data_IF_558694117360
#
_entry.id   IF_558694117360
#
_cell.length_a   1.000
_cell.length_b   1.000
_cell.length_c   1.000
_cell.angle_alpha   90.00
_cell.angle_beta   90.00
_cell.angle_gamma   90.00
#
_symmetry.space_group_name_H-M   'P 1'
#
loop_
_entity.id
_entity.type
_entity.pdbx_description
1 polymer ?
#
# COMPACT_ATOMS: atom_id res chain seq x y z
N UNK A 1 2.63 1.93 19.31
CA UNK A 1 2.37 0.87 17.95
C UNK A 1 1.68 2.13 17.23
N UNK A 2 2.55 2.36 16.07
CA UNK A 2 2.27 3.30 15.00
C UNK A 2 1.28 2.24 14.05
N UNK A 3 1.07 2.39 14.01
CA UNK A 3 -0.37 1.92 12.89
C UNK A 3 -0.14 2.28 11.28
N UNK A 4 0.28 1.94 10.39
CA UNK A 4 0.15 2.48 9.27
C UNK A 4 -0.88 2.80 8.50
N UNK A 5 -1.12 4.01 8.93
CA UNK A 5 -2.98 4.74 7.79
C UNK A 5 -2.14 4.89 6.16
N UNK A 6 -2.77 3.86 5.63
CA UNK A 6 -2.71 4.16 4.63
C UNK A 6 -3.18 2.07 3.90
N UNK A 7 -3.63 1.40 4.66
CA UNK A 7 -3.82 0.14 4.34
C UNK A 7 -5.23 -0.56 4.52
N UNK A 8 -5.86 0.46 4.40
CA UNK A 8 -7.58 0.46 4.99
C UNK A 8 -8.55 0.08 3.67
N UNK A 9 -7.50 -0.02 2.85
CA UNK A 9 -8.17 -0.11 1.46
C UNK A 9 -8.86 -1.42 0.93
N UNK A 10 -8.48 -2.15 -0.01
CA UNK A 10 -8.75 -3.30 -0.87
C UNK A 10 -7.68 -4.64 0.49
N UNK A 11 -7.03 -3.89 1.57
CA UNK A 11 -6.51 -4.70 2.42
C UNK A 11 -7.38 -5.97 2.99
N UNK A 12 -8.56 -5.25 3.13
CA UNK A 12 -9.73 -5.98 4.09
C UNK A 12 -9.61 -7.69 4.05
N UNK A 13 -9.66 -7.92 2.44
CA UNK A 13 -9.53 -9.04 1.78
C UNK A 13 -8.26 -9.65 1.38
N UNK A 14 -7.43 -8.91 1.15
CA UNK A 14 -5.61 -9.05 0.96
C UNK A 14 -4.84 -9.54 2.01
N UNK A 15 -4.29 -10.66 1.81
CA UNK A 15 -3.21 -11.56 3.12
C UNK A 15 -2.12 -10.79 2.47
N UNK A 16 -1.93 -9.32 2.56
CA UNK A 16 -0.32 -8.76 3.01
C UNK A 16 -0.27 -8.93 3.95
N UNK A 17 1.23 -9.74 4.19
CA UNK A 17 1.60 -9.64 5.56
C UNK A 17 2.91 -8.40 5.74
N UNK A 18 2.18 -8.19 7.30
CA UNK A 18 2.71 -6.93 7.80
C UNK A 18 4.04 -7.53 8.53
N UNK A 19 5.41 -6.59 9.02
CA UNK A 19 6.55 -7.32 9.47
C UNK A 19 5.76 -6.74 10.87
N UNK A 20 6.44 -7.78 11.70
CA UNK A 20 6.23 -7.26 13.34
C UNK A 20 7.89 -7.21 13.51
N UNK A 21 8.27 -6.36 13.47
CA UNK A 21 9.83 -6.17 14.28
C UNK A 21 9.83 -6.27 15.53
N UNK A 22 10.74 -7.52 16.31
CA UNK A 22 10.53 -7.13 17.87
C UNK A 22 12.20 -7.05 17.84
N UNK A 23 12.29 -6.14 18.62
CA UNK A 23 14.02 -5.47 19.14
C UNK A 23 14.44 -6.14 20.74
N UNK A 24 15.46 -6.33 20.47
CA UNK A 24 15.74 -6.70 22.06
C UNK A 24 16.28 -5.05 22.80
N UNK A 25 16.87 -5.27 23.89
CA UNK A 25 17.04 -3.99 24.86
C UNK A 25 18.23 -3.35 23.80
N UNK A 26 18.80 -3.39 23.51
CA UNK A 26 19.96 -2.88 22.16
C UNK A 26 19.46 -1.85 21.31
N UNK A 27 18.57 -2.57 21.07
CA UNK A 27 17.94 -1.68 19.90
C UNK A 27 17.85 -2.69 18.78
N UNK A 28 18.49 -3.45 18.74
CA UNK A 28 19.32 -4.80 17.43
C UNK A 28 17.47 -5.67 17.37
N UNK A 29 17.33 -6.17 16.18
CA UNK A 29 16.17 -7.04 15.64
C UNK A 29 16.19 -8.72 15.82
N UNK A 30 15.80 -8.64 17.16
CA UNK A 30 14.96 -10.21 17.63
C UNK A 30 14.85 -10.86 16.60
N UNK A 31 13.83 -10.90 16.31
CA UNK A 31 12.80 -11.49 15.30
C UNK A 31 11.67 -10.55 14.40
N UNK A 32 11.69 -11.08 13.09
CA UNK A 32 10.74 -10.65 12.36
C UNK A 32 9.62 -11.78 12.49
N UNK A 33 8.55 -11.54 12.60
CA UNK A 33 7.13 -12.41 12.74
C UNK A 33 5.94 -12.12 11.36
N UNK A 34 4.82 -12.58 10.76
CA UNK A 34 3.98 -11.93 10.50
C UNK A 34 2.76 -11.57 11.79
N UNK A 35 2.11 -10.39 11.53
CA UNK A 35 1.74 -10.18 12.36
C UNK A 35 -0.06 -10.78 12.30
N UNK A 36 -0.30 -11.66 13.31
CA UNK A 36 -1.78 -12.09 12.86
C UNK A 36 -3.12 -11.07 13.29
N UNK A 37 -4.14 -11.33 12.47
CA UNK A 37 -4.82 -10.23 12.69
C UNK A 37 -5.99 -11.77 13.55
N UNK A 38 -6.52 -10.74 14.46
CA UNK A 38 -7.28 -11.27 15.54
C UNK A 38 -8.74 -11.15 15.14
N UNK A 39 -9.94 -11.98 15.62
CA UNK A 39 -11.14 -11.79 14.93
C UNK A 39 -11.62 -10.40 16.24
N UNK A 40 -11.12 -10.41 17.19
CA UNK A 40 -11.22 -9.07 18.15
C UNK A 40 -10.81 -7.75 17.34
N UNK A 41 -9.34 -8.34 16.83
CA UNK A 41 -9.20 -6.61 15.54
C UNK A 41 -10.20 -6.27 15.11
N UNK A 42 -11.00 -7.63 14.29
CA UNK A 42 -12.22 -7.69 13.17
C UNK A 42 -13.12 -6.72 13.61
N UNK A 43 -13.87 -7.30 15.27
CA UNK A 43 -15.09 -6.71 15.77
C UNK A 43 -14.77 -5.18 15.75
N UNK A 44 -13.48 -4.50 16.55
CA UNK A 44 -13.43 -3.34 16.64
C UNK A 44 -13.13 -2.24 15.18
N UNK A 45 -12.51 -3.25 14.42
CA UNK A 45 -12.35 -2.02 12.91
C UNK A 45 -14.09 -2.09 12.67
N UNK A 46 -14.94 -3.20 12.05
CA UNK A 46 -16.61 -3.18 12.28
C UNK A 46 -17.07 -1.97 13.17
N UNK A 47 -16.89 -1.94 14.11
CA UNK A 47 -17.03 -0.61 15.03
C UNK A 47 -16.86 0.86 14.50
N UNK A 48 -15.53 0.58 14.40
CA UNK A 48 -14.93 1.95 13.93
C UNK A 48 -15.06 2.16 12.92
N UNK A 49 -16.06 1.36 11.73
CA UNK A 49 -16.52 1.61 10.68
C UNK A 49 -17.47 2.25 10.38
N UNK A 50 -18.52 1.54 11.35
CA UNK A 50 -19.97 1.64 11.21
C UNK A 50 -20.35 3.45 11.85
N UNK A 51 -18.98 3.23 12.95
CA UNK A 51 -18.78 5.21 13.77
C UNK A 51 -19.02 5.81 13.03
N UNK A 52 -17.09 5.44 12.00
CA UNK A 52 -17.12 6.58 11.03
C UNK A 52 -17.99 7.21 9.93
N UNK A 53 -19.04 6.09 9.72
CA UNK A 53 -20.05 5.77 8.01
C UNK A 53 -20.99 7.06 9.18
N UNK A 54 -21.56 6.78 10.35
CA UNK A 54 -22.48 7.26 11.01
C UNK A 54 -22.09 9.08 11.26
N UNK A 55 -21.03 9.12 11.35
CA UNK A 55 -20.48 10.58 12.12
C UNK A 55 -20.59 11.05 10.14
N UNK A 56 -20.46 10.47 9.15
CA UNK A 56 -20.26 11.41 7.95
C UNK A 56 -21.71 11.39 7.40
N UNK A 57 -22.66 10.46 7.74
CA UNK A 57 -24.00 10.89 7.31
C UNK A 57 -24.27 12.11 8.08
N UNK A 58 -24.34 12.08 9.77
CA UNK A 58 -24.46 13.57 10.40
C UNK A 58 -24.05 14.54 9.98
N UNK A 59 -22.98 14.48 9.80
CA UNK A 59 -22.22 15.89 8.86
C UNK A 59 -22.73 16.38 7.43
N UNK A 60 -22.88 15.25 6.91
CA UNK A 60 -23.44 15.28 5.61
C UNK A 60 -24.41 15.94 5.41
N UNK A 61 -25.82 15.99 6.54
CA UNK A 61 -27.02 16.37 6.90
C UNK A 61 -27.09 17.68 7.14
N UNK A 62 -26.08 17.76 8.26
CA UNK A 62 -26.59 18.75 9.56
C UNK A 62 -25.10 19.88 9.37
N UNK A 63 -24.32 19.89 8.51
CA UNK A 63 -22.78 20.73 8.58
C UNK A 63 -23.20 21.83 7.19
N UNK A 64 -22.47 22.91 7.23
CA UNK A 64 -22.70 23.48 6.11
C UNK A 64 -21.25 22.90 4.98
N UNK A 65 -20.13 22.64 5.66
CA UNK A 65 -19.39 21.75 5.07
C UNK A 65 -18.54 20.62 5.58
N UNK A 66 -18.67 19.60 5.19
CA UNK A 66 -17.97 18.46 5.63
C UNK A 66 -16.38 18.09 5.74
N UNK A 67 -15.97 17.35 6.56
CA UNK A 67 -14.71 16.63 7.02
C UNK A 67 -14.78 15.13 6.06
N UNK A 68 -14.20 14.41 4.90
CA UNK A 68 -14.63 13.45 4.26
C UNK A 68 -13.05 13.10 3.79
N UNK A 69 -13.54 11.68 4.33
CA UNK A 69 -11.90 10.98 3.53
C UNK A 69 -12.79 9.96 2.36
N UNK A 70 -12.07 10.78 1.09
CA UNK A 70 -12.14 10.62 -0.11
C UNK A 70 -11.71 9.37 -0.41
N UNK A 71 -11.87 8.53 -1.61
CA UNK A 71 -11.00 7.70 -2.33
C UNK A 71 -11.41 7.48 -3.70
N UNK A 72 -10.87 7.93 -4.51
CA UNK A 72 -11.33 8.00 -6.18
C UNK A 72 -11.00 6.89 -6.62
N UNK A 73 -11.52 6.75 -7.93
CA UNK A 73 -11.81 5.52 -8.68
C UNK A 73 -9.85 5.59 -9.06
N UNK A 74 -9.97 3.77 -9.62
CA UNK A 74 -8.05 4.26 -10.78
C UNK A 74 -8.15 5.15 -11.22
N UNK A 75 -7.29 5.64 -12.21
CA UNK A 75 -7.01 5.46 -13.54
C UNK A 75 -7.22 4.90 -14.61
N UNK A 76 -7.83 4.85 -15.65
CA UNK A 76 -7.91 4.27 -16.38
C UNK A 76 -6.92 4.02 -17.03
N UNK A 77 -5.65 4.59 -17.32
CA UNK A 77 -3.87 4.35 -17.57
C UNK A 77 -3.54 3.18 -16.55
N UNK A 78 -3.50 3.35 -15.52
CA UNK A 78 -3.22 2.34 -14.54
C UNK A 78 -4.17 0.93 -15.01
N UNK A 79 -5.18 0.83 -14.91
CA UNK A 79 -5.69 -0.25 -15.05
C UNK A 79 -5.40 -1.02 -16.23
N UNK A 80 -5.22 0.03 -17.24
CA UNK A 80 -4.87 -0.56 -18.62
C UNK A 80 -3.29 -1.21 -18.54
N UNK A 81 -2.64 -0.83 -17.41
CA UNK A 81 -1.01 -1.53 -17.37
C UNK A 81 -1.60 -2.98 -16.63
N UNK A 82 -2.39 -2.60 -15.50
CA UNK A 82 -2.88 -3.97 -14.47
C UNK A 82 -3.55 -5.43 -15.80
N UNK A 83 -4.02 -4.73 -16.13
CA UNK A 83 -5.26 -6.04 -17.27
C UNK A 83 -3.99 -6.30 -18.11
N UNK A 84 -2.94 -5.63 -18.58
CA UNK A 84 -2.06 -6.46 -19.72
C UNK A 84 -0.94 -7.10 -18.58
N UNK A 85 -0.62 -7.21 -17.35
CA UNK A 85 0.16 -7.75 -16.63
C UNK A 85 -0.91 -8.87 -16.39
N UNK A 86 -1.94 -9.14 -15.92
CA UNK A 86 -2.41 -10.10 -15.54
C UNK A 86 -3.03 -10.81 -17.34
N UNK A 87 -3.10 -10.58 -17.99
CA UNK A 87 -3.05 -11.21 -18.92
C UNK A 87 -2.15 -11.84 -19.48
N UNK A 88 -0.63 -10.99 -19.26
CA UNK A 88 0.80 -11.90 -19.66
C UNK A 88 0.94 -13.21 -18.72
N UNK A 89 0.04 -13.30 -17.66
CA UNK A 89 0.06 -14.27 -16.72
C UNK A 89 -0.98 -15.32 -16.99
N UNK A 90 -1.60 -15.19 -18.02
CA UNK A 90 -3.23 -16.06 -18.28
C UNK A 90 -3.92 -15.73 -17.69
N UNK A 91 -4.43 -14.47 -16.69
CA UNK A 91 -5.58 -13.95 -16.20
C UNK A 91 -6.56 -12.80 -16.91
N UNK A 92 -7.57 -13.78 -16.82
CA UNK A 92 -8.12 -12.56 -17.91
C UNK A 92 -9.19 -12.30 -16.98
N UNK A 93 -9.05 -10.85 -16.70
CA UNK A 93 -10.20 -10.08 -15.89
C UNK A 93 -10.58 -9.28 -16.92
N UNK A 94 -12.30 -9.73 -17.04
CA UNK A 94 -13.05 -9.00 -17.94
C UNK A 94 -14.39 -8.03 -17.14
N UNK A 95 -14.01 -8.16 -15.84
CA UNK A 95 -14.34 -7.61 -14.33
C UNK A 95 -14.57 -5.67 -14.77
N UNK A 96 -15.72 -5.27 -14.71
CA UNK A 96 -15.66 -3.66 -14.83
C UNK A 96 -15.32 -3.22 -13.40
N UNK A 97 -13.80 -2.16 -13.73
CA UNK A 97 -13.06 -1.83 -12.88
C UNK A 97 -13.76 -0.66 -12.03
N UNK A 98 -14.56 -0.45 -12.41
CA UNK A 98 -15.72 0.99 -11.74
C UNK A 98 -16.30 0.54 -10.77
N UNK A 99 -16.36 -1.13 -10.77
CA UNK A 99 -17.25 -1.99 -9.71
C UNK A 99 -16.18 -2.38 -8.74
N UNK A 100 -16.37 -2.36 -7.41
CA UNK A 100 -15.11 -2.81 -6.61
C UNK A 100 -15.59 -4.32 -6.35
N UNK A 101 -16.76 -4.56 -6.00
CA UNK A 101 -17.75 -6.02 -5.83
C UNK A 101 -16.56 -7.10 -7.17
N UNK A 102 -16.39 -6.71 -8.08
CA UNK A 102 -15.27 -7.53 -9.18
C UNK A 102 -14.20 -7.41 -8.67
N UNK A 103 -13.68 -6.65 -7.79
CA UNK A 103 -12.28 -6.09 -7.80
C UNK A 103 -12.04 -7.20 -6.29
N UNK A 104 -12.92 -7.29 -5.44
CA UNK A 104 -12.93 -8.07 -4.24
C UNK A 104 -13.06 -9.94 -4.38
N UNK A 105 -14.05 -9.93 -5.71
CA UNK A 105 -14.30 -11.25 -5.94
C UNK A 105 -12.93 -11.72 -6.46
N UNK A 106 -12.17 -10.94 -7.67
CA UNK A 106 -11.02 -10.90 -8.23
C UNK A 106 -9.79 -11.48 -7.42
N UNK A 107 -9.78 -10.39 -6.22
CA UNK A 107 -8.68 -11.03 -5.34
C UNK A 107 -9.07 -11.87 -4.57
N UNK A 108 -10.37 -12.36 -3.91
CA UNK A 108 -10.50 -13.85 -3.77
C UNK A 108 -10.30 -14.95 -4.45
N UNK A 109 -10.21 -14.94 -5.69
CA UNK A 109 -10.20 -15.91 -6.80
C UNK A 109 -8.31 -16.13 -6.75
N UNK A 110 -7.65 -14.74 -6.92
CA UNK A 110 -6.58 -14.75 -6.99
C UNK A 110 -5.69 -15.13 -5.44
N UNK A 111 -6.01 -15.29 -4.44
CA UNK A 111 -5.72 -15.16 -3.61
C UNK A 111 -5.60 -17.36 -3.06
N UNK A 112 -5.63 -18.27 -3.92
CA UNK A 112 -5.32 -19.38 -4.08
C UNK A 112 -4.43 -19.69 -4.73
N UNK A 113 -4.05 -18.68 -5.24
CA UNK A 113 -2.57 -18.52 -6.28
C UNK A 113 -1.25 -18.58 -5.80
N UNK A 114 -0.19 -19.44 -5.94
CA UNK A 114 0.97 -19.12 -5.26
C UNK A 114 1.46 -17.82 -5.46
N UNK A 115 1.33 -17.53 -6.40
CA UNK A 115 1.90 -15.62 -7.07
C UNK A 115 0.66 -14.77 -6.24
N UNK A 116 0.00 -15.07 -5.50
CA UNK A 116 -1.10 -13.95 -5.26
C UNK A 116 -0.74 -12.57 -4.62
N UNK A 117 0.55 -13.07 -3.71
CA UNK A 117 1.11 -11.68 -2.89
C UNK A 117 1.13 -10.50 -3.82
N UNK A 118 1.92 -11.27 -5.03
CA UNK A 118 2.38 -10.23 -6.08
C UNK A 118 1.20 -9.63 -6.63
N UNK A 119 0.14 -10.18 -7.12
CA UNK A 119 -0.75 -10.15 -7.73
C UNK A 119 -1.27 -8.87 -7.04
N UNK A 120 -2.04 -8.95 -5.70
CA UNK A 120 -2.45 -8.47 -4.60
C UNK A 120 -1.98 -7.07 -4.29
N UNK A 121 -0.09 -6.64 -4.78
CA UNK A 121 0.89 -5.55 -4.46
C UNK A 121 0.14 -4.87 -5.90
N UNK A 122 0.21 -5.52 -7.07
CA UNK A 122 -0.09 -5.24 -8.43
C UNK A 122 -1.52 -4.21 -8.38
N UNK A 123 -2.28 -4.96 -7.98
CA UNK A 123 -4.06 -4.31 -7.79
C UNK A 123 -3.51 -3.19 -7.15
N UNK A 124 -3.37 -3.04 -5.87
CA UNK A 124 -3.01 -2.33 -4.70
C UNK A 124 -2.16 -0.79 -5.55
N UNK A 125 -1.11 -1.02 -6.06
CA UNK A 125 -0.17 0.00 -6.67
C UNK A 125 -0.95 0.79 -7.92
N UNK A 126 -2.06 -0.11 -8.23
CA UNK A 126 -3.21 0.60 -8.91
C UNK A 126 -4.13 1.36 -8.76
N UNK A 127 -4.28 1.58 -7.84
CA UNK A 127 -5.51 2.22 -6.87
C UNK A 127 -5.03 3.80 -6.40
N UNK A 128 -5.88 4.42 -6.69
CA UNK A 128 -5.71 6.05 -5.93
C UNK A 128 -5.31 6.20 -4.42
N UNK A 129 -5.04 7.14 -4.00
CA UNK A 129 -4.88 7.38 -2.65
C UNK A 129 -5.89 7.68 -1.80
N UNK A 130 -6.22 7.57 -0.90
CA UNK A 130 -7.38 8.22 0.19
C UNK A 130 -6.90 9.52 0.34
N UNK A 131 -7.71 10.66 0.50
CA UNK A 131 -7.59 12.16 0.93
C UNK A 131 -8.26 12.69 1.78
N UNK A 132 -8.25 13.20 2.24
CA UNK A 132 -9.09 14.57 3.29
C UNK A 132 -9.68 15.21 2.29
N UNK A 133 -11.03 15.80 2.42
CA UNK A 133 -11.74 16.69 1.65
C UNK A 133 -12.43 17.10 1.79
N UNK A 134 -13.02 18.38 1.71
CA UNK A 134 -14.50 18.87 2.38
C UNK A 134 -16.00 18.60 1.24
N UNK A 135 -14.89 18.12 0.00
CA UNK A 135 -16.33 17.61 -0.89
C UNK A 135 -16.47 15.92 -0.81
N UNK A 136 -17.60 15.79 -0.76
CA UNK A 136 -17.69 14.23 -0.48
C UNK A 136 -17.52 13.51 -2.22
N UNK A 137 -16.72 12.63 -2.22
CA UNK A 137 -16.11 11.91 -3.63
C UNK A 137 -16.61 10.14 -3.43
N UNK A 138 -17.00 9.79 -2.45
CA UNK A 138 -16.91 8.37 -1.60
C UNK A 138 -15.75 7.97 -1.32
N UNK A 139 -16.04 6.45 -0.71
CA UNK A 139 -14.71 6.14 -0.67
C UNK A 139 -14.56 4.42 -1.58
N UNK A 140 -14.19 4.63 -2.40
CA UNK A 140 -14.07 3.97 -3.41
C UNK A 140 -13.95 2.49 -2.79
N UNK A 141 -12.28 2.32 -2.20
CA UNK A 141 -11.75 1.18 -1.49
C UNK A 141 -12.40 0.25 -0.66
N UNK A 142 -13.28 1.15 -0.02
CA UNK A 142 -14.89 0.96 1.40
C UNK A 142 -16.35 0.22 0.82
N UNK A 143 -15.96 1.07 -0.42
CA UNK A 143 -17.34 0.77 -1.17
C UNK A 143 -18.79 2.32 -0.19
N UNK A 144 -18.03 2.95 0.36
CA UNK A 144 -18.92 3.73 0.79
C UNK A 144 -19.23 4.92 -0.10
N UNK A 145 -20.71 5.63 0.00
CA UNK A 145 -20.94 6.73 -0.42
C UNK A 145 -20.72 8.07 -0.03
N UNK A 146 -20.51 7.96 1.61
CA UNK A 146 -19.68 8.81 2.66
C UNK A 146 -19.11 8.33 3.41
N UNK A 147 -17.86 8.41 3.70
CA UNK A 147 -16.98 8.25 5.02
C UNK A 147 -16.06 9.46 5.44
N UNK A 148 -16.07 9.48 6.29
CA UNK A 148 -15.09 10.00 7.56
C UNK A 148 -14.32 9.62 8.39
N UNK A 149 -12.93 10.03 9.03
CA UNK A 149 -12.46 9.53 10.13
C UNK A 149 -12.75 10.26 11.64
N UNK A 150 -13.88 9.70 12.23
CA UNK A 150 -14.13 10.16 13.67
C UNK A 150 -13.61 9.36 15.15
N UNK A 151 -13.36 8.22 14.52
CA UNK A 151 -12.93 7.33 16.04
C UNK A 151 -11.43 7.57 16.44
N UNK A 152 -10.87 8.08 16.17
CA UNK A 152 -9.02 8.57 16.54
C UNK A 152 -8.87 9.95 16.76
N UNK A 153 -9.21 10.87 17.22
CA UNK A 153 -9.22 12.67 17.42
C UNK A 153 -8.02 13.15 18.11
N UNK A 154 -7.26 11.91 19.05
CA UNK A 154 -6.00 12.00 19.46
C UNK A 154 -4.73 12.31 18.80
N UNK A 155 -4.80 11.40 17.45
CA UNK A 155 -4.19 11.22 16.34
C UNK A 155 -3.87 11.53 15.23
N UNK A 156 -5.83 11.75 15.06
CA UNK A 156 -5.75 12.42 13.77
C UNK A 156 -6.64 13.86 13.45
N UNK A 157 -6.06 15.24 13.37
CA UNK A 157 -6.36 16.26 13.26
C UNK A 157 -7.75 16.10 12.56
N UNK A 158 -7.81 15.93 11.52
CA UNK A 158 -9.74 15.71 10.83
C UNK A 158 -10.79 14.66 11.35
N UNK A 159 -10.41 14.24 12.56
CA UNK A 159 -10.98 13.46 13.41
C UNK A 159 -11.83 14.61 14.58
N UNK A 160 -11.39 15.36 14.84
CA UNK A 160 -10.84 16.21 16.13
C UNK A 160 -11.98 17.45 15.11
N UNK A 161 -11.03 17.51 14.14
CA UNK A 161 -12.68 18.59 13.40
C UNK A 161 -14.04 17.82 13.33
N UNK A 162 -14.03 16.82 12.75
CA UNK A 162 -15.60 16.28 13.11
C UNK A 162 -16.25 16.62 13.91
N UNK A 163 -15.32 16.16 14.88
CA UNK A 163 -15.61 15.92 16.43
C UNK A 163 -16.35 17.95 17.19
N UNK A 164 -15.01 18.83 16.78
CA UNK A 164 -15.58 19.67 16.61
C UNK A 164 -16.98 20.44 15.97
N UNK A 165 -17.30 20.37 14.57
CA UNK A 165 -17.75 20.21 14.05
C UNK A 165 -19.54 19.58 14.45
N UNK A 166 -19.67 18.46 14.84
CA UNK A 166 -20.44 17.94 15.52
C UNK A 166 -20.85 18.60 16.84
N UNK A 167 -19.41 18.88 17.59
CA UNK A 167 -20.31 19.53 18.72
C UNK A 167 -21.30 20.70 18.67
N UNK A 168 -20.50 21.83 17.68
CA UNK A 168 -21.00 22.99 17.70
C UNK A 168 -22.46 23.02 16.78
N UNK A 169 -22.86 21.73 15.73
CA UNK A 169 -24.18 21.52 15.28
C UNK A 169 -25.19 21.15 16.75
N UNK A 170 -24.87 20.47 17.64
CA UNK A 170 -25.36 19.82 18.82
C UNK A 170 -25.45 20.73 19.46
N UNK A 171 -24.81 22.36 19.91
CA UNK A 171 -24.80 23.29 20.91
C UNK A 171 -25.75 24.43 19.97
N UNK A 172 -26.00 24.42 18.68
CA UNK A 172 -26.54 25.95 17.62
C UNK A 172 -25.64 26.17 17.92
N UNK A 173 -24.04 26.59 17.95
CA UNK A 173 -23.26 27.56 17.70
C UNK A 173 -22.64 27.17 16.47
N UNK A 174 -22.04 28.33 15.63
CA UNK A 174 -21.26 28.33 14.92
C UNK A 174 -20.34 27.61 14.48
N UNK A 175 -19.72 26.86 13.95
CA UNK A 175 -18.40 26.80 13.79
C UNK A 175 -17.92 27.52 12.23
N UNK A 176 -16.59 27.77 12.72
CA UNK A 176 -15.88 28.34 11.06
C UNK A 176 -14.72 27.35 10.07
N UNK A 177 -15.67 27.67 9.29
CA UNK A 177 -15.63 26.83 8.07
C UNK A 177 -14.16 27.49 7.30
N UNK A 178 -13.70 28.71 7.77
CA UNK A 178 -12.41 29.46 6.63
C UNK A 178 -11.52 28.62 7.14
N UNK A 179 -10.51 28.49 5.57
CA UNK A 179 -9.58 27.69 5.54
C UNK A 179 -9.44 26.19 5.46
N UNK A 180 -10.55 25.59 5.83
CA UNK A 180 -11.08 23.84 6.21
C UNK A 180 -10.55 23.29 4.72
N UNK A 181 -10.55 23.43 3.63
CA UNK A 181 -10.03 22.74 2.66
C UNK A 181 -8.79 22.50 2.62
N UNK A 182 -7.87 23.87 2.64
CA UNK A 182 -6.63 23.82 2.67
C UNK A 182 -5.83 23.42 4.06
N UNK A 183 -6.76 23.03 5.27
CA UNK A 183 -6.19 22.16 6.46
C UNK A 183 -6.12 20.86 5.91
N UNK A 184 -7.12 20.53 5.53
CA UNK A 184 -7.76 18.81 5.24
C UNK A 184 -6.45 18.67 3.85
N UNK A 185 -6.30 19.34 2.93
CA UNK A 185 -5.14 18.95 2.17
C UNK A 185 -3.70 19.10 3.22
N UNK A 186 -3.45 20.04 3.53
CA UNK A 186 -2.19 20.33 4.75
C UNK A 186 -1.84 18.55 5.65
N UNK A 187 -3.29 18.47 6.41
CA UNK A 187 -3.52 16.88 6.58
C UNK A 187 -3.02 15.42 5.92
N UNK A 188 -3.67 15.93 4.73
CA UNK A 188 -3.14 14.46 3.72
C UNK A 188 -1.65 14.79 3.75
N UNK A 189 -1.18 15.36 3.47
CA UNK A 189 0.26 15.41 3.46
C UNK A 189 1.02 15.75 4.27
N UNK A 190 0.83 15.56 5.57
CA UNK A 190 1.88 15.31 6.74
C UNK A 190 1.07 13.72 7.13
N UNK A 191 0.10 13.46 6.69
CA UNK A 191 0.12 11.82 7.14
C UNK A 191 0.78 10.90 5.80
N UNK A 192 0.98 11.71 4.54
CA UNK A 192 2.29 11.00 3.36
C UNK A 192 3.48 11.07 4.42
N UNK A 193 3.83 12.27 4.78
CA UNK A 193 5.36 12.50 5.20
C UNK A 193 5.28 11.21 6.15
N UNK A 194 4.46 11.24 7.46
CA UNK A 194 4.77 10.54 8.55
C UNK A 194 4.44 8.98 8.01
N UNK A 195 3.98 8.35 7.02
CA UNK A 195 3.66 7.23 6.34
C UNK A 195 5.16 6.73 5.91
N UNK A 196 5.37 7.94 5.16
CA UNK A 196 7.24 8.03 4.68
C UNK A 196 7.85 7.54 5.23
N UNK A 197 8.27 8.22 7.31
CA UNK A 197 9.03 8.28 7.02
C UNK A 197 8.87 7.21 8.27
N UNK A 198 8.03 6.28 8.63
CA UNK A 198 7.52 5.35 9.18
C UNK A 198 8.34 3.94 8.69
N UNK A 199 7.72 3.77 7.14
CA UNK A 199 8.44 2.85 6.23
C UNK A 199 9.89 3.10 6.49
N UNK A 200 10.51 4.25 6.32
CA UNK A 200 11.86 4.24 5.61
C UNK A 200 12.84 3.84 7.28
N UNK A 201 12.15 4.28 8.45
CA UNK A 201 12.67 3.68 9.56
C UNK A 201 12.75 2.19 9.84
N UNK A 202 11.51 1.71 9.35
CA UNK A 202 11.05 -0.19 9.32
C UNK A 202 12.44 -0.63 8.20
N UNK A 203 12.13 -0.28 7.31
CA UNK A 203 13.54 -0.16 5.82
C UNK A 203 14.56 -0.31 6.46
N UNK A 204 15.08 0.36 6.83
CA UNK A 204 16.51 0.58 7.69
C UNK A 204 16.53 -0.51 8.88
N UNK A 205 15.66 -0.93 9.55
CA UNK A 205 15.87 -2.04 10.43
C UNK A 205 15.73 -3.63 10.00
N UNK A 206 15.19 -3.55 8.50
CA UNK A 206 15.03 -4.73 7.78
C UNK A 206 16.17 -5.06 7.49
N UNK A 207 16.82 -3.50 6.75
CA UNK A 207 18.36 -3.70 6.16
C UNK A 207 19.63 -4.26 6.80
N UNK A 208 19.76 -3.51 8.17
CA UNK A 208 20.06 -4.15 9.48
C UNK A 208 20.31 -5.43 9.61
N UNK A 209 18.93 -6.04 9.66
CA UNK A 209 18.36 -7.52 9.64
C UNK A 209 19.27 -8.21 8.69
N UNK A 210 19.28 -7.82 7.15
CA UNK A 210 19.44 -8.56 6.29
C UNK A 210 20.88 -8.81 6.28
N UNK A 211 21.56 -8.10 6.90
CA UNK A 211 23.25 -7.94 7.05
C UNK A 211 23.89 -9.18 7.30
N UNK A 212 23.23 -10.14 7.77
CA UNK A 212 23.82 -11.42 8.77
C UNK A 212 23.02 -12.17 7.50
N UNK A 213 22.71 -11.76 6.58
CA UNK A 213 22.34 -13.11 5.19
C UNK A 213 23.09 -13.02 4.04
N UNK A 214 24.18 -11.83 4.08
CA UNK A 214 24.87 -11.42 3.15
C UNK A 214 25.54 -12.36 1.98
N UNK A 215 25.63 -12.25 0.81
CA UNK A 215 26.15 -13.70 0.15
C UNK A 215 25.20 -14.88 0.27
N UNK A 216 24.36 -14.86 0.55
CA UNK A 216 22.91 -15.87 1.10
C UNK A 216 21.86 -15.49 -0.44
N UNK A 217 21.79 -16.99 -1.01
CA UNK A 217 20.52 -16.77 -1.93
C UNK A 217 19.11 -17.09 -1.16
N UNK A 218 18.24 -16.38 -2.04
CA UNK A 218 16.74 -16.16 -1.34
C UNK A 218 16.12 -16.01 -2.80
N UNK A 219 14.62 -16.69 -2.32
CA UNK A 219 14.21 -16.77 -3.57
C UNK A 219 13.37 -15.41 -3.90
N UNK A 220 12.85 -14.44 -4.47
CA UNK A 220 11.83 -12.96 -4.50
C UNK A 220 11.37 -13.37 -5.62
N UNK A 221 10.55 -12.15 -5.73
CA UNK A 221 9.59 -11.74 -7.36
C UNK A 221 9.81 -10.42 -7.72
N UNK A 222 9.85 -10.11 -8.90
CA UNK A 222 10.33 -8.81 -9.70
C UNK A 222 8.97 -8.09 -9.12
N UNK A 223 9.23 -6.95 -8.77
CA UNK A 223 8.12 -5.78 -8.37
C UNK A 223 8.02 -4.81 -8.60
N UNK A 224 9.50 -4.65 -9.70
CA UNK A 224 9.00 -3.60 -10.49
C UNK A 224 10.52 -3.72 -11.67
N UNK A 225 10.31 -2.93 -13.18
CA UNK A 225 10.82 -3.44 -13.79
C UNK A 225 11.54 -1.77 -14.02
N UNK A 226 12.82 -1.49 -14.35
CA UNK A 226 13.08 -0.15 -14.95
C UNK A 226 14.46 -0.40 -15.50
N UNK A 227 14.91 0.20 -16.73
CA UNK A 227 16.29 0.26 -17.44
C UNK A 227 17.39 -0.24 -16.73
N UNK A 228 17.69 0.08 -15.78
CA UNK A 228 18.55 0.25 -14.83
C UNK A 228 18.75 -1.39 -14.14
N UNK A 229 17.61 -2.00 -14.31
CA UNK A 229 17.36 -3.36 -13.29
C UNK A 229 16.13 -3.35 -12.68
N UNK A 230 15.73 -4.61 -11.99
CA UNK A 230 14.93 -5.12 -11.49
C UNK A 230 14.89 -4.90 -10.22
N UNK A 231 13.37 -4.46 -9.55
CA UNK A 231 13.53 -4.60 -8.16
C UNK A 231 12.74 -5.23 -7.57
N UNK A 232 13.49 -6.36 -6.29
CA UNK A 232 12.56 -7.55 -5.94
C UNK A 232 12.37 -7.85 -4.89
N UNK A 233 11.05 -8.22 -4.11
CA UNK A 233 10.89 -8.48 -2.81
C UNK A 233 11.31 -9.27 -2.94
N UNK A 234 11.99 -9.80 -1.91
CA UNK A 234 12.13 -10.93 -0.54
C UNK A 234 11.28 -11.25 0.20
N UNK A 235 10.28 -11.71 0.44
CA UNK A 235 9.20 -12.32 1.30
C UNK A 235 9.80 -12.58 2.86
N UNK A 236 10.83 -13.58 2.85
CA UNK A 236 11.33 -14.29 3.67
C UNK A 236 11.89 -13.56 4.63
N UNK A 237 12.68 -12.38 4.28
CA UNK A 237 13.11 -10.83 5.01
C UNK A 237 12.20 -10.05 4.79
N UNK A 238 11.04 -10.14 4.93
CA UNK A 238 10.29 -8.79 4.87
C UNK A 238 10.73 -7.28 3.89
N UNK A 239 12.09 -7.29 2.95
CA UNK A 239 12.47 -6.85 2.95
C UNK A 239 12.78 -6.48 0.89
N UNK A 240 12.79 -5.20 0.34
CA UNK A 240 13.20 -5.39 -1.32
C UNK A 240 14.31 -5.02 -2.06
N UNK A 241 15.24 -5.58 -2.64
CA UNK A 241 16.41 -5.26 -2.78
C UNK A 241 16.09 -4.55 -4.54
N UNK A 242 17.63 -4.17 -5.17
CA UNK A 242 17.55 -3.33 -6.44
C UNK A 242 18.67 -4.73 -6.80
N UNK A 243 18.42 -4.85 -8.00
CA UNK A 243 19.13 -6.50 -9.01
C UNK A 243 19.46 -5.58 -10.15
N UNK A 244 20.58 -4.88 -10.57
CA UNK A 244 21.37 -4.24 -11.12
C UNK A 244 21.23 -4.78 -12.94
N UNK A 245 21.19 -4.52 -13.80
CA UNK A 245 20.97 -5.08 -15.18
C UNK A 245 22.26 -5.40 -15.49
N UNK A 246 23.37 -5.12 -14.96
CA UNK A 246 25.03 -5.59 -15.37
C UNK A 246 25.09 -7.17 -14.44
N UNK A 247 24.12 -7.30 -13.09
CA UNK A 247 24.38 -8.27 -12.19
C UNK A 247 23.48 -9.39 -13.48
N UNK A 248 22.97 -9.18 -13.90
CA UNK A 248 21.95 -10.18 -15.04
C UNK A 248 22.68 -10.97 -15.85
N UNK A 249 22.41 -12.47 -16.28
CA UNK A 249 23.14 -12.99 -17.38
C UNK A 249 23.49 -12.14 -18.33
N UNK A 250 24.74 -12.49 -19.15
CA UNK A 250 25.64 -12.12 -19.97
C UNK A 250 25.01 -11.76 -20.83
N UNK A 251 24.21 -10.61 -21.01
CA UNK A 251 23.29 -10.53 -22.26
C UNK A 251 22.98 -8.84 -22.46
N UNK A 252 22.49 -8.29 -23.40
CA UNK A 252 21.74 -7.12 -23.69
C UNK A 252 20.52 -6.89 -23.70
N UNK A 253 19.90 -6.46 -22.65
CA UNK A 253 18.47 -6.40 -21.75
C UNK A 253 18.13 -5.07 -23.01
N UNK A 254 16.66 -4.88 -23.18
CA UNK A 254 15.56 -3.59 -23.25
C UNK A 254 14.92 -3.91 -22.81
N UNK A 255 14.86 -2.81 -22.26
CA UNK A 255 13.12 -2.12 -21.84
C UNK A 255 12.18 -2.20 -21.89
N UNK A 256 11.05 -3.06 -21.66
CA UNK A 256 10.06 -2.65 -22.84
C UNK A 256 8.85 -2.01 -21.54
N UNK A 257 8.53 -0.96 -21.68
CA UNK A 257 7.37 -0.55 -21.18
C UNK A 257 6.38 -1.20 -21.00
N UNK A 258 5.77 -1.53 -22.12
CA UNK A 258 4.17 -2.76 -22.80
C UNK A 258 4.15 -3.86 -21.77
N UNK A 259 5.35 -4.69 -21.54
CA UNK A 259 4.99 -5.70 -20.62
C UNK A 259 5.70 -5.58 -19.82
N UNK A 260 6.20 -4.55 -19.24
CA UNK A 260 6.79 -4.17 -17.77
C UNK A 260 8.49 -5.09 -17.93
N UNK A 261 9.15 -5.66 -18.64
CA UNK A 261 9.75 -6.50 -18.55
C UNK A 261 11.14 -5.91 -19.34
N UNK A 262 12.26 -6.62 -18.91
CA UNK A 262 14.16 -6.33 -19.69
C UNK A 262 13.88 -8.04 -20.63
N UNK A 263 14.19 -7.43 -21.94
CA UNK A 263 14.00 -8.87 -22.66
C UNK A 263 15.42 -8.62 -23.07
N UNK A 264 16.22 -9.89 -22.84
CA UNK A 264 17.49 -10.21 -23.45
C UNK A 264 17.18 -10.45 -25.39
N UNK A 265 18.35 -9.87 -26.01
CA UNK A 265 18.36 -9.99 -27.46
C UNK A 265 19.28 -10.78 -27.72
N UNK A 266 20.17 -11.83 -27.08
CA UNK A 266 20.92 -12.66 -27.57
C UNK A 266 20.47 -13.98 -27.35
N UNK A 267 20.16 -13.86 -26.23
CA UNK A 267 19.82 -15.56 -25.07
C UNK A 267 18.45 -15.53 -25.28
N UNK A 268 17.58 -14.81 -25.30
CA UNK A 268 16.05 -14.79 -25.11
C UNK A 268 15.49 -15.09 -23.55
N UNK A 269 16.46 -14.06 -22.80
CA UNK A 269 16.28 -14.11 -21.46
C UNK A 269 15.32 -13.45 -21.42
N UNK A 270 13.87 -13.76 -20.33
CA UNK A 270 13.27 -12.50 -20.21
C UNK A 270 12.70 -12.42 -18.62
N UNK A 271 13.06 -11.04 -18.26
CA UNK A 271 12.58 -10.82 -16.53
C UNK A 271 11.24 -9.81 -16.66
N UNK A 272 10.32 -10.58 -16.17
CA UNK A 272 8.63 -9.59 -15.94
C UNK A 272 8.48 -9.24 -15.05
N UNK A 273 7.72 -8.30 -14.88
CA UNK A 273 6.99 -7.75 -13.40
C UNK A 273 6.31 -9.15 -13.29
N UNK A 274 6.59 -9.24 -11.51
CA UNK A 274 5.68 -10.56 -10.72
C UNK A 274 6.18 -11.63 -11.07
N UNK A 275 7.75 -11.59 -11.81
CA UNK A 275 8.53 -13.99 -12.29
C UNK A 275 8.87 -13.48 -10.80
N UNK A 276 9.12 -15.00 -10.54
CA UNK A 276 9.88 -15.56 -9.40
C UNK A 276 11.40 -15.84 -9.60
N UNK A 277 12.31 -15.31 -9.17
CA UNK A 277 13.72 -14.77 -9.50
C UNK A 277 14.72 -15.50 -8.37
N UNK A 278 15.55 -15.98 -8.02
CA UNK A 278 16.62 -16.77 -7.01
C UNK A 278 17.58 -15.50 -7.04
N UNK A 279 17.89 -14.57 -6.26
CA UNK A 279 18.31 -13.73 -6.31
C UNK A 279 20.10 -13.47 -4.70
N UNK A 280 20.80 -13.46 -4.84
CA UNK A 280 21.99 -13.13 -3.90
C UNK A 280 22.30 -11.64 -2.98
N UNK A 281 21.88 -11.83 -1.69
CA UNK A 281 22.34 -10.68 -1.35
C UNK A 281 23.16 -10.09 -1.20
N UNK A 282 23.48 -8.76 -1.48
CA UNK A 282 24.65 -8.00 -1.69
C UNK A 282 25.36 -7.13 -0.68
N UNK A 283 25.75 -6.28 -1.14
CA UNK A 283 26.24 -4.80 -0.87
C UNK A 283 24.62 -3.98 0.26
N UNK A 284 24.73 -3.66 1.58
CA UNK A 284 23.84 -2.92 2.39
C UNK A 284 23.68 -1.89 3.00
N UNK A 285 23.42 -0.70 1.97
CA UNK A 285 23.76 0.38 2.59
C UNK A 285 22.28 0.68 3.70
N UNK A 286 22.24 0.65 4.98
CA UNK A 286 21.67 0.85 6.13
C UNK A 286 20.67 2.11 6.16
N UNK A 287 21.96 3.22 6.25
CA UNK A 287 21.01 4.45 5.95
C UNK A 287 20.35 4.73 5.22
N UNK A 288 20.23 4.39 3.87
CA UNK A 288 19.66 4.87 2.84
C UNK A 288 18.32 3.53 2.84
N UNK A 289 18.60 2.58 3.41
CA UNK A 289 17.50 1.79 3.18
C UNK A 289 17.64 0.44 1.93
N UNK A 290 18.21 0.99 1.38
CA UNK A 290 18.92 -0.30 0.18
C UNK A 290 19.64 -1.06 -0.11
N UNK A 291 19.70 -2.22 -0.59
CA UNK A 291 20.04 -3.37 -0.38
C UNK A 291 20.01 -3.69 -1.93
N UNK A 292 21.42 -3.86 -2.22
CA UNK A 292 21.85 -4.14 -3.90
C UNK A 292 21.81 -5.87 -3.72
N UNK A 293 21.08 -6.26 -4.89
CA UNK A 293 21.04 -7.80 -5.08
C UNK A 293 21.93 -8.37 -6.45
N UNK A 294 22.83 -9.74 -6.24
CA UNK A 294 23.36 -10.12 -7.66
C UNK A 294 22.58 -11.38 -7.74
N UNK A 295 22.47 -11.87 -9.42
CA UNK A 295 22.22 -12.90 -10.19
C UNK A 295 23.02 -14.20 -10.02
#
# INVERSE_FOLDING_TARGET
VVRLVGSEMCIRDSTISEPLVQTNSDGDIKHIADRKRLNSHKLIEEFMLAANISAADFISQYAKEGVYRIHEHPESLKIQRLSQVLKNRGINWNGNIEDIENISEFILKLNKRDDAPILNMLILQSMQRAEYSTLNKGHFGLKFDKYTHFTSPIRRYPDLLVHRIIISILNREEFDYEGLQLTLEDCSEKERAAEFASKQVIQNLLCRYAKQFSGKSFSGYITGVKEFGLFVDIPKLFTSGLLHVNDLPNDFYRYNARHQSLDGKRRGNKFSLGDRIDVFIGDIKELEGKISLYY
#
